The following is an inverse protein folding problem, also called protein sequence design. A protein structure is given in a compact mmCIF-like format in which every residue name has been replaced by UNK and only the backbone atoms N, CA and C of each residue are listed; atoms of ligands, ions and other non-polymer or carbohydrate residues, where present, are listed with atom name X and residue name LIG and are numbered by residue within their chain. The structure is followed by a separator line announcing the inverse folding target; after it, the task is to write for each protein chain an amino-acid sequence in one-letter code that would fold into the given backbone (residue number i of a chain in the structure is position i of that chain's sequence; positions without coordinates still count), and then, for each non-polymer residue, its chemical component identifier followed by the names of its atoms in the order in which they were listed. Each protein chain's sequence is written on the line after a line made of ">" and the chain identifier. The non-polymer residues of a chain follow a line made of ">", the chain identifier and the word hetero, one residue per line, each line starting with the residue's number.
data_IF_521371719158
#
_entry.id   IF_521371719158
#
_cell.length_a   1.000
_cell.length_b   1.000
_cell.length_c   1.000
_cell.angle_alpha   90.00
_cell.angle_beta   90.00
_cell.angle_gamma   90.00
#
_symmetry.space_group_name_H-M   'P 1'
#
loop_
_entity.id
_entity.type
_entity.pdbx_description
1 polymer ?
#
# COMPACT_ATOMS: atom_id res chain seq x y z
N UNK A 1 -13.35 -18.71 2.02
CA UNK A 1 -13.26 -17.62 2.04
C UNK A 1 -12.45 -16.99 0.80
N UNK A 2 -12.57 -15.58 0.33
CA UNK A 2 -11.70 -15.07 -0.77
C UNK A 2 -11.06 -13.89 -0.30
N UNK A 3 -10.03 -13.43 0.02
CA UNK A 3 -9.37 -11.93 0.15
C UNK A 3 -8.02 -11.30 -0.51
N UNK A 4 -8.33 -10.16 -1.19
CA UNK A 4 -7.02 -9.66 -1.46
C UNK A 4 -6.51 -8.56 -0.40
N UNK A 5 -5.13 -8.37 -0.58
CA UNK A 5 -4.32 -7.70 0.49
C UNK A 5 -4.75 -7.48 2.24
N UNK A 6 -5.02 -6.95 2.70
CA UNK A 6 -5.76 -6.81 4.16
C UNK A 6 -6.73 -7.77 4.17
N UNK A 7 -7.59 -8.54 3.11
CA UNK A 7 -8.51 -9.02 3.38
C UNK A 7 -8.08 -10.84 3.55
N UNK A 8 -7.31 -10.78 2.77
CA UNK A 8 -6.43 -12.45 3.52
C UNK A 8 -5.35 -12.11 4.41
N UNK A 9 -4.68 -10.88 4.98
CA UNK A 9 -4.51 -11.02 6.22
C UNK A 9 -5.50 -11.27 7.71
N UNK A 10 -6.57 -10.56 7.17
CA UNK A 10 -7.97 -11.04 8.12
C UNK A 10 -7.96 -12.23 7.72
N UNK A 11 -8.29 -12.96 6.88
CA UNK A 11 -8.40 -14.86 6.47
C UNK A 11 -7.22 -14.86 7.39
N UNK A 12 -5.77 -15.01 7.29
CA UNK A 12 -5.05 -15.85 8.51
C UNK A 12 -5.18 -15.54 9.88
N UNK A 13 -6.04 -14.44 10.16
CA UNK A 13 -6.24 -14.12 11.62
C UNK A 13 -7.56 -14.97 11.97
N UNK A 14 -8.47 -15.86 10.83
CA UNK A 14 -9.29 -15.92 11.16
C UNK A 14 -9.00 -17.74 11.18
N UNK A 15 -8.16 -18.06 10.30
CA UNK A 15 -7.17 -19.17 10.47
C UNK A 15 -6.53 -19.61 11.59
N UNK A 16 -5.94 -18.40 12.05
CA UNK A 16 -5.49 -18.68 13.44
C UNK A 16 -6.26 -18.47 15.29
N UNK A 17 -7.50 -17.68 14.93
CA UNK A 17 -8.39 -18.08 15.93
C UNK A 17 -9.55 -19.22 15.79
N UNK A 18 -10.13 -19.26 14.71
CA UNK A 18 -11.10 -20.25 14.49
C UNK A 18 -10.54 -21.00 13.43
N UNK A 19 -9.63 -22.50 13.14
CA UNK A 19 -9.21 -22.94 12.06
C UNK A 19 -10.38 -23.79 11.57
N UNK A 20 -10.98 -24.66 12.46
CA UNK A 20 -12.33 -25.26 12.19
C UNK A 20 -13.15 -24.66 11.64
N UNK A 21 -13.39 -23.27 11.60
CA UNK A 21 -14.27 -22.82 10.52
C UNK A 21 -13.96 -22.45 9.45
N UNK A 22 -12.77 -22.85 8.96
CA UNK A 22 -12.82 -22.39 7.35
C UNK A 22 -12.52 -23.62 7.00
N UNK A 23 -13.04 -24.19 5.87
CA UNK A 23 -12.61 -25.16 4.60
C UNK A 23 -11.98 -24.85 3.59
N UNK A 24 -12.00 -23.61 2.92
CA UNK A 24 -11.29 -23.57 1.96
C UNK A 24 -10.94 -22.08 1.97
N UNK A 25 -9.54 -21.80 1.59
CA UNK A 25 -9.52 -20.34 1.96
C UNK A 25 -8.59 -19.78 0.38
N UNK A 26 -8.91 -18.55 0.38
CA UNK A 26 -7.77 -18.22 -1.56
C UNK A 26 -7.47 -17.06 -1.06
N UNK A 27 -6.14 -16.82 -1.31
CA UNK A 27 -5.51 -15.15 -0.85
C UNK A 27 -4.92 -14.74 -2.21
N UNK A 28 -5.10 -13.27 -2.34
CA UNK A 28 -4.59 -12.48 -3.45
C UNK A 28 -4.04 -11.31 -2.98
N UNK A 29 -2.61 -11.35 -3.57
CA UNK A 29 -1.51 -10.54 -2.81
C UNK A 29 -1.83 -10.18 -1.59
N UNK A 30 -1.93 -11.41 -0.58
CA UNK A 30 -2.18 -10.87 0.87
C UNK A 30 -1.91 -11.75 1.76
N UNK A 31 -0.70 -12.40 1.82
CA UNK A 31 -0.37 -13.33 3.04
C UNK A 31 0.56 -12.44 3.63
N UNK A 32 0.01 -12.53 5.10
CA UNK A 32 1.39 -11.65 6.28
C UNK A 32 2.75 -11.54 6.57
N UNK A 33 3.54 -11.01 6.97
CA UNK A 33 4.40 -11.46 7.74
C UNK A 33 4.26 -11.66 8.94
N UNK A 34 4.53 -13.30 9.18
CA UNK A 34 4.35 -13.42 10.94
C UNK A 34 5.28 -13.70 11.85
N UNK A 35 6.45 -13.32 11.23
CA UNK A 35 7.29 -13.55 12.20
C UNK A 35 8.15 -12.16 12.82
N UNK A 36 7.93 -11.02 12.07
CA UNK A 36 9.08 -10.06 12.27
C UNK A 36 8.57 -8.87 12.54
N UNK A 37 8.99 -8.12 13.07
CA UNK A 37 7.95 -6.30 13.46
C UNK A 37 7.82 -6.04 12.21
N UNK A 38 6.97 -5.07 12.13
CA UNK A 38 6.15 -4.31 10.95
C UNK A 38 7.33 -3.55 10.41
N UNK A 39 8.24 -3.05 10.72
CA UNK A 39 9.44 -2.62 10.08
C UNK A 39 10.12 -2.98 8.88
N UNK A 40 10.27 -5.00 9.37
CA UNK A 40 11.15 -5.23 7.99
C UNK A 40 10.20 -5.20 6.51
N UNK A 41 8.83 -5.40 7.23
CA UNK A 41 7.91 -5.52 5.46
C UNK A 41 7.96 -3.88 5.07
N UNK A 42 8.05 -2.75 6.06
CA UNK A 42 7.90 -1.54 5.45
C UNK A 42 9.43 -1.16 4.77
N UNK A 43 10.80 -1.68 5.06
CA UNK A 43 11.88 -1.69 4.87
C UNK A 43 11.94 -2.16 3.33
N UNK A 44 11.13 -3.31 3.29
CA UNK A 44 11.17 -4.44 2.08
C UNK A 44 9.86 -3.58 1.07
N UNK A 45 9.23 -2.94 1.47
CA UNK A 45 7.98 -2.13 0.24
C UNK A 45 8.48 -1.04 0.13
N UNK A 46 9.55 -0.46 0.71
CA UNK A 46 10.49 0.89 0.55
C UNK A 46 11.19 0.91 -0.91
N UNK A 47 11.99 -0.48 -0.27
CA UNK A 47 13.22 -0.99 -1.07
C UNK A 47 12.41 -1.02 -2.59
N UNK A 48 11.36 -2.32 -2.50
CA UNK A 48 10.54 -2.69 -3.92
C UNK A 48 9.77 -1.31 -4.38
N UNK A 49 9.79 -0.07 -3.69
CA UNK A 49 9.17 1.04 -4.46
C UNK A 49 10.28 1.59 -5.41
N UNK A 50 11.29 1.70 -4.55
CA UNK A 50 12.21 2.79 -5.45
C UNK A 50 12.60 1.71 -6.58
N UNK A 51 12.62 0.54 -6.68
CA UNK A 51 13.59 -0.14 -7.83
C UNK A 51 12.02 0.40 -8.73
N UNK A 52 10.70 -0.30 -8.43
CA UNK A 52 9.48 0.46 -9.42
C UNK A 52 9.27 1.74 -9.68
N UNK A 53 9.75 3.10 -9.24
CA UNK A 53 10.62 4.27 -9.11
C UNK A 53 11.60 4.10 -10.46
N UNK A 54 12.59 3.21 -10.76
CA UNK A 54 13.33 3.47 -11.87
C UNK A 54 12.51 2.97 -12.45
N UNK A 55 11.52 1.92 -12.78
CA UNK A 55 11.16 1.18 -14.27
C UNK A 55 10.18 2.11 -14.50
N UNK A 56 9.58 3.21 -13.59
CA UNK A 56 8.60 4.16 -13.99
C UNK A 56 9.25 5.17 -14.41
N UNK A 57 10.24 6.10 -14.22
CA UNK A 57 11.24 6.66 -14.48
C UNK A 57 11.98 6.44 -16.04
N UNK A 58 12.07 5.33 -16.13
CA UNK A 58 12.66 4.92 -17.77
C UNK A 58 11.70 4.76 -18.65
N UNK A 59 10.45 4.02 -18.11
CA UNK A 59 9.13 4.17 -19.29
C UNK A 59 8.43 5.66 -19.56
N UNK A 60 8.62 6.27 -18.64
CA UNK A 60 8.10 8.01 -18.76
C UNK A 60 8.83 8.78 -18.13
N UNK A 61 10.04 8.91 -19.23
CA UNK A 61 11.06 10.03 -18.79
C UNK A 61 11.00 11.13 -18.00
N UNK A 62 9.61 11.73 -18.53
CA UNK A 62 9.36 13.24 -17.59
C UNK A 62 9.28 13.49 -16.71
N UNK A 63 8.52 12.18 -15.83
CA UNK A 63 8.02 11.99 -14.77
C UNK A 63 8.60 12.34 -13.80
N UNK A 64 9.68 12.36 -13.09
CA UNK A 64 10.55 12.31 -12.29
C UNK A 64 11.16 14.12 -12.17
N UNK A 65 10.97 14.87 -13.27
CA UNK A 65 11.19 16.17 -13.11
C UNK A 65 9.92 16.71 -13.07
N UNK A 66 9.01 16.16 -13.55
CA UNK A 66 7.48 16.83 -12.96
C UNK A 66 7.47 16.46 -11.72
N UNK A 67 7.72 15.52 -11.63
CA UNK A 67 6.90 15.08 -9.45
C UNK A 67 7.73 16.08 -8.91
N UNK A 68 8.93 16.40 -9.36
CA UNK A 68 9.67 17.38 -8.82
C UNK A 68 9.54 18.99 -8.60
N UNK A 69 9.11 19.49 -9.50
CA UNK A 69 8.53 20.73 -10.80
C UNK A 69 6.68 20.52 -9.60
N UNK A 70 6.22 19.83 -9.55
CA UNK A 70 5.13 19.70 -8.33
C UNK A 70 5.16 19.88 -7.39
N UNK A 71 6.21 19.16 -6.54
CA UNK A 71 6.65 19.13 -5.02
C UNK A 71 7.24 20.97 -4.99
N UNK A 72 8.17 21.28 -5.94
CA UNK A 72 8.68 22.80 -5.45
C UNK A 72 7.74 23.25 -5.51
N UNK A 73 6.43 23.32 -6.38
CA UNK A 73 5.54 24.95 -6.55
C UNK A 73 4.62 24.40 -5.60
N UNK A 74 4.43 23.10 -4.89
CA UNK A 74 3.26 23.15 -3.62
C UNK A 74 4.29 23.50 -2.48
N UNK A 75 5.34 23.62 -2.17
CA UNK A 75 6.15 24.59 -1.01
C UNK A 75 6.57 25.51 -1.12
N UNK A 76 6.20 26.17 -2.10
CA UNK A 76 6.28 27.44 -2.44
C UNK A 76 5.07 28.56 -2.90
N UNK A 77 3.56 27.81 -3.03
CA UNK A 77 2.57 28.01 -3.38
C UNK A 77 1.26 27.74 -2.47
N UNK A 78 0.14 28.47 -2.37
CA UNK A 78 -1.18 28.28 -1.74
C UNK A 78 -1.78 27.11 -2.66
N UNK A 79 -2.18 26.00 -3.12
CA UNK A 79 -2.82 25.29 -3.59
C UNK A 79 -3.77 24.35 -2.71
N UNK A 80 -4.89 24.18 -3.55
CA UNK A 80 -5.91 24.14 -3.19
C UNK A 80 -6.59 22.95 -3.51
N UNK A 81 -7.28 21.77 -2.52
CA UNK A 81 -8.10 20.55 -3.26
C UNK A 81 -9.28 21.71 -3.66
N UNK A 82 -10.42 20.62 -4.40
CA UNK A 82 -11.83 21.09 -4.77
C UNK A 82 -12.71 20.97 -3.74
N UNK A 83 -12.61 20.32 -2.26
CA UNK A 83 -12.34 20.29 -0.84
C UNK A 83 -12.19 21.66 -0.02
N UNK A 84 -11.20 22.40 -0.56
CA UNK A 84 -10.65 23.83 -0.08
C UNK A 84 -9.33 23.60 0.82
N UNK A 85 -9.24 22.38 1.08
CA UNK A 85 -7.84 22.28 2.31
C UNK A 85 -6.78 21.73 0.91
N UNK A 86 -5.21 22.12 1.97
CA UNK A 86 -4.47 22.77 1.42
C UNK A 86 -3.43 21.69 0.68
N UNK A 87 -2.77 21.48 -0.40
CA UNK A 87 -2.26 19.96 -1.06
C UNK A 87 -1.08 20.86 -0.73
N UNK A 88 -0.10 19.81 0.37
CA UNK A 88 0.99 19.68 0.57
C UNK A 88 1.60 18.90 -0.72
N UNK A 89 3.44 19.26 -0.52
CA UNK A 89 4.32 18.44 -1.61
C UNK A 89 4.07 17.03 -0.84
N UNK A 90 4.04 16.60 0.55
CA UNK A 90 3.72 15.19 1.31
C UNK A 90 2.75 14.50 1.30
N UNK A 91 1.50 15.43 0.99
CA UNK A 91 0.32 14.99 0.24
C UNK A 91 0.59 14.69 -1.41
N UNK A 92 0.53 14.93 -1.76
CA UNK A 92 0.66 15.07 -3.62
C UNK A 92 1.42 13.43 -3.30
N UNK A 93 2.75 13.19 -2.56
CA UNK A 93 3.91 12.21 -3.30
C UNK A 93 3.14 10.96 -2.63
N UNK A 94 1.89 10.64 -1.87
CA UNK A 94 0.90 9.30 -1.69
C UNK A 94 0.55 9.18 -3.46
N UNK A 95 0.55 10.02 -4.07
CA UNK A 95 -0.27 9.27 -5.60
C UNK A 95 0.65 8.14 -6.48
N UNK A 96 1.85 7.61 -5.41
CA UNK A 96 2.53 6.68 -5.84
C UNK A 96 2.20 5.54 -5.66
N UNK A 97 0.97 5.33 -4.54
CA UNK A 97 0.10 3.87 -4.70
C UNK A 97 -0.22 4.20 -5.88
N UNK A 98 -0.56 4.35 -7.10
CA UNK A 98 -0.64 3.67 -8.24
C UNK A 98 0.53 3.05 -8.89
N UNK A 99 1.98 2.99 -8.13
CA UNK A 99 2.85 2.21 -9.05
C UNK A 99 2.70 0.89 -8.60
N UNK A 100 1.81 0.24 -7.91
CA UNK A 100 1.60 -1.24 -7.50
C UNK A 100 0.24 -1.34 -8.27
N UNK A 101 -0.15 -0.43 -9.11
CA UNK A 101 -1.51 -1.11 -10.08
C UNK A 101 -0.77 -1.27 -11.25
N UNK A 102 -1.66 -2.42 -12.28
CA UNK A 102 -1.50 -2.97 -13.27
C UNK A 102 -1.11 -1.53 -14.10
N UNK A 103 -2.22 -0.90 -14.40
CA UNK A 103 -2.38 0.75 -15.49
C UNK A 103 -1.40 1.68 -14.35
N UNK A 104 -0.85 2.09 -13.50
CA UNK A 104 -0.01 2.54 -12.49
C UNK A 104 0.52 4.04 -13.67
N UNK A 105 1.37 3.35 -14.05
CA UNK A 105 2.28 3.94 -14.75
C UNK A 105 1.65 5.09 -16.04
N UNK A 106 0.79 4.38 -17.15
CA UNK A 106 -0.07 5.36 -17.59
C UNK A 106 -0.99 6.23 -17.18
N UNK A 107 -1.54 5.74 -15.73
CA UNK A 107 -2.76 6.24 -14.90
C UNK A 107 -1.70 7.60 -14.91
N UNK A 108 -0.14 7.87 -13.83
CA UNK A 108 0.39 8.79 -13.13
C UNK A 108 1.10 9.47 -14.22
N UNK A 109 1.50 8.95 -15.74
CA UNK A 109 1.91 9.96 -16.95
C UNK A 109 1.02 10.61 -17.14
N UNK A 110 -0.14 9.92 -17.42
CA UNK A 110 -1.49 11.51 -17.80
C UNK A 110 -1.77 12.11 -16.38
N UNK A 111 -1.70 12.14 -15.69
CA UNK A 111 -1.86 12.96 -14.14
C UNK A 111 -0.63 14.28 -14.44
N UNK A 112 0.04 13.52 -14.72
CA UNK A 112 1.66 14.40 -14.74
C UNK A 112 1.74 15.28 -15.95
N UNK A 113 0.80 14.74 -16.81
CA UNK A 113 1.17 15.53 -17.95
C UNK A 113 0.40 17.09 -18.00
N UNK A 114 1.33 17.69 -18.14
CA UNK A 114 0.94 19.53 -18.47
C UNK A 114 0.05 20.28 -17.41
N UNK A 115 0.56 19.77 -15.87
CA UNK A 115 -0.45 19.83 -14.84
C UNK A 115 -0.63 21.48 -14.64
N UNK A 116 0.30 22.25 -15.36
CA UNK A 116 0.39 23.67 -14.80
C UNK A 116 -0.47 24.28 -16.07
N UNK A 117 -0.97 25.41 -15.48
CA UNK A 117 -1.77 26.42 -16.57
C UNK A 117 -1.09 27.99 -16.00
N UNK A 118 -1.19 29.22 -16.40
CA UNK A 118 -1.22 30.57 -15.59
C UNK A 118 -2.46 31.39 -16.17
N UNK A 119 -2.68 31.64 -14.76
CA UNK A 119 -3.79 32.91 -13.90
C UNK A 119 -3.55 33.90 -14.10
N UNK A 120 -3.39 34.90 -14.41
CA UNK A 120 -2.78 36.60 -14.40
C UNK A 120 -1.71 36.67 -14.44
N UNK A 121 -0.38 35.62 -14.98
CA UNK A 121 0.96 35.75 -14.96
C UNK A 121 1.52 34.81 -13.74
N UNK A 122 0.39 33.84 -12.63
CA UNK A 122 1.05 33.39 -11.88
C UNK A 122 0.91 31.44 -12.38
N UNK A 123 1.44 30.98 -12.51
CA UNK A 123 1.80 29.09 -12.38
C UNK A 123 0.95 28.92 -11.27
N UNK A 124 -0.47 27.81 -11.82
CA UNK A 124 -0.95 27.49 -11.38
C UNK A 124 -1.27 25.82 -11.69
N UNK A 125 -1.72 25.34 -10.47
CA UNK A 125 -2.06 23.82 -10.89
C UNK A 125 -3.55 23.75 -11.60
N UNK A 126 -3.78 23.33 -12.22
CA UNK A 126 -5.07 23.06 -13.51
C UNK A 126 -6.15 22.25 -12.94
N UNK A 127 -7.87 23.24 -13.21
CA UNK A 127 -8.68 22.31 -11.85
C UNK A 127 -9.15 20.70 -12.58
N UNK A 128 -8.62 20.60 -13.67
CA UNK A 128 -8.91 19.36 -13.78
C UNK A 128 -7.87 18.55 -12.65
N UNK A 129 -6.42 18.88 -13.13
CA UNK A 129 -5.64 17.97 -12.30
C UNK A 129 -5.95 18.13 -10.69
N UNK A 130 -6.16 19.14 -10.32
CA UNK A 130 -6.55 18.94 -8.72
C UNK A 130 -7.85 18.43 -8.71
N UNK A 131 -8.98 18.20 -9.35
CA UNK A 131 -10.02 17.73 -9.23
C UNK A 131 -9.61 16.19 -9.11
N UNK A 132 -8.66 15.64 -10.23
CA UNK A 132 -8.41 13.88 -10.08
C UNK A 132 -7.69 13.77 -8.79
N UNK A 133 -6.60 14.75 -8.12
CA UNK A 133 -5.85 14.80 -7.17
C UNK A 133 -6.78 14.50 -6.20
N UNK A 134 -7.81 15.15 -5.83
CA UNK A 134 -8.47 15.06 -4.87
C UNK A 134 -9.41 13.77 -4.58
N UNK A 135 -9.88 13.41 -5.58
CA UNK A 135 -10.28 12.20 -5.65
C UNK A 135 -9.20 11.35 -5.42
N UNK A 136 -7.68 10.83 -5.80
CA UNK A 136 -6.90 10.18 -5.01
C UNK A 136 -6.37 9.99 -3.80
N UNK A 137 -6.10 11.34 -3.34
CA UNK A 137 -5.30 11.90 -2.25
C UNK A 137 -6.41 11.74 -0.95
N UNK A 138 -7.97 11.39 -1.14
CA UNK A 138 -8.69 11.71 0.29
C UNK A 138 -9.06 10.06 0.82
N UNK A 139 -9.28 9.86 1.40
CA UNK A 139 -9.54 8.50 2.05
C UNK A 139 -10.89 8.58 2.77
N UNK A 140 -12.13 9.79 2.12
CA UNK A 140 -13.48 9.94 3.00
C UNK A 140 -13.80 8.44 2.07
N UNK A 141 -13.61 8.01 1.09
CA UNK A 141 -14.36 6.90 1.02
C UNK A 141 -14.46 5.50 1.93
N UNK A 142 -13.23 5.42 2.42
CA UNK A 142 -12.85 4.84 3.54
C UNK A 142 -11.87 4.80 4.56
N UNK A 143 -12.43 5.88 5.42
CA UNK A 143 -11.41 6.35 6.19
C UNK A 143 -10.98 5.57 7.32
N UNK A 144 -11.53 4.49 7.69
CA UNK A 144 -11.52 3.48 8.76
C UNK A 144 -10.30 2.67 8.43
N UNK A 145 -10.02 2.60 6.88
CA UNK A 145 -8.75 2.00 6.38
C UNK A 145 -7.73 2.16 6.92
N UNK A 146 -7.19 3.91 6.96
CA UNK A 146 -6.47 4.66 7.16
C UNK A 146 -5.75 4.52 8.69
N UNK A 147 -7.21 4.33 9.32
CA UNK A 147 -7.17 4.00 10.89
C UNK A 147 -6.57 2.52 11.49
N UNK A 148 -6.94 1.82 10.74
CA UNK A 148 -6.27 0.35 10.72
C UNK A 148 -5.50 -0.25 10.07
N UNK A 149 -5.08 0.23 9.09
CA UNK A 149 -4.40 0.44 7.78
C UNK A 149 -2.73 -0.75 8.29
N UNK A 150 -2.26 -0.18 9.59
CA UNK A 150 -0.85 -0.90 9.95
C UNK A 150 -1.11 -2.01 11.27
N UNK A 151 -2.49 -1.94 11.60
CA UNK A 151 -3.05 -2.65 12.52
C UNK A 151 -2.87 -4.56 12.64
N UNK A 152 -3.07 -4.43 10.72
CA UNK A 152 -2.29 -6.34 10.91
C UNK A 152 -1.15 -6.78 10.78
N UNK A 153 -0.03 -6.15 11.17
CA UNK A 153 1.27 -5.98 11.97
C UNK A 153 1.39 -6.23 13.60
N UNK A 154 0.63 -5.32 14.39
CA UNK A 154 0.32 -5.64 15.80
C UNK A 154 0.24 -6.79 16.13
N UNK A 155 1.29 -6.89 17.40
CA UNK A 155 1.24 -8.17 18.06
C UNK A 155 2.09 -9.28 17.15
N UNK A 156 2.65 -9.21 16.18
CA UNK A 156 3.45 -10.45 15.47
C UNK A 156 4.91 -10.52 16.19
N UNK A 157 5.23 -9.06 16.81
CA UNK A 157 6.19 -9.61 18.10
C UNK A 157 5.71 -8.18 19.06
N UNK A 158 6.46 -8.67 19.94
CA UNK A 158 6.17 -7.67 21.12
C UNK A 158 6.69 -6.22 21.15
N UNK A 159 5.41 -5.39 20.99
CA UNK A 159 5.62 -3.47 21.03
C UNK A 159 4.48 -3.45 20.06
N UNK A 160 4.32 -1.92 20.18
CA UNK A 160 3.71 -1.48 19.13
C UNK A 160 4.30 -1.07 17.78
N UNK A 161 3.10 -0.79 17.20
CA UNK A 161 3.71 -0.72 15.72
C UNK A 161 4.64 0.55 15.71
N UNK A 162 3.97 1.79 16.27
CA UNK A 162 4.43 2.83 16.60
C UNK A 162 5.07 3.60 15.12
N UNK A 163 3.92 3.49 14.46
CA UNK A 163 3.92 4.51 12.95
C UNK A 163 4.74 3.77 11.90
N UNK A 164 5.23 2.24 11.89
CA UNK A 164 6.51 1.35 11.17
C UNK A 164 6.34 2.29 10.23
N UNK A 165 5.70 2.72 9.40
CA UNK A 165 5.46 3.01 8.03
C UNK A 165 6.27 4.73 7.49
N UNK A 166 5.95 5.50 8.88
CA UNK A 166 6.51 6.80 8.59
C UNK A 166 7.72 6.58 9.31
N UNK A 167 8.21 5.89 10.43
CA UNK A 167 9.93 5.50 10.96
C UNK A 167 10.76 5.18 9.94
N UNK A 168 9.73 4.14 9.31
CA UNK A 168 11.07 3.62 7.97
C UNK A 168 11.07 4.24 7.19
N UNK A 169 10.55 5.17 7.02
CA UNK A 169 10.45 6.17 5.90
C UNK A 169 11.42 7.19 5.82
N UNK A 170 11.98 7.53 6.98
CA UNK A 170 13.05 8.47 7.37
C UNK A 170 14.63 7.56 7.27
N UNK A 171 14.62 6.17 6.77
CA UNK A 171 15.65 5.82 6.88
C UNK A 171 15.84 4.78 5.26
N UNK A 172 15.07 5.46 4.83
CA UNK A 172 14.66 5.15 3.07
C UNK A 172 14.83 5.73 2.18
N UNK A 173 15.95 5.93 1.45
CA UNK A 173 16.81 6.96 0.78
C UNK A 173 15.39 7.76 -0.33
N UNK A 174 15.54 8.39 -0.79
CA UNK A 174 15.10 9.50 -1.67
C UNK A 174 13.10 9.41 -1.21
N UNK A 175 12.60 8.13 -0.03
CA UNK A 175 11.33 8.36 0.83
C UNK A 175 11.13 9.68 2.15
N UNK A 176 12.09 10.08 2.57
CA UNK A 176 12.29 10.86 3.57
C UNK A 176 11.13 12.10 3.64
N UNK A 177 10.86 12.16 4.47
CA UNK A 177 9.42 13.26 4.49
C UNK A 177 9.73 14.77 3.83
N UNK A 178 11.25 15.06 4.35
CA UNK A 178 11.52 16.59 4.20
C UNK A 178 12.88 16.98 3.20
N UNK A 179 12.56 15.82 2.25
CA UNK A 179 13.22 16.30 0.81
C UNK A 179 13.33 17.54 0.46
N UNK A 180 14.22 18.15 0.05
CA UNK A 180 13.64 18.72 -1.05
C UNK A 180 13.85 18.43 -2.52
N UNK A 181 13.03 19.13 -3.37
CA UNK A 181 12.95 18.24 -4.62
C UNK A 181 13.58 18.99 -5.63
N UNK A 182 14.67 19.64 -5.46
CA UNK A 182 15.23 20.56 -6.06
C UNK A 182 16.76 20.03 -5.67
N UNK A 183 17.29 19.66 -3.94
CA UNK A 183 18.64 19.12 -3.90
C UNK A 183 18.82 18.19 -3.60
N UNK A 184 17.78 17.48 -3.49
CA UNK A 184 18.27 16.22 -3.08
C UNK A 184 18.75 15.12 -4.23
N UNK A 185 19.62 14.06 -4.24
CA UNK A 185 19.59 13.74 -5.47
C UNK A 185 18.51 12.43 -5.45
N UNK A 186 17.68 11.82 -5.17
CA UNK A 186 16.01 10.89 -5.07
C UNK A 186 15.55 12.02 -4.42
N UNK A 187 14.34 11.65 -5.16
CA UNK A 187 13.02 12.31 -4.75
C UNK A 187 11.82 11.22 -5.25
N UNK A 188 10.97 10.32 -4.73
CA UNK A 188 10.02 9.35 -4.88
C UNK A 188 8.88 9.63 -4.66
N UNK A 189 8.17 9.44 -4.94
CA UNK A 189 7.10 9.06 -4.44
C UNK A 189 6.45 8.25 -3.27
N UNK A 190 5.69 8.13 -2.68
CA UNK A 190 5.31 6.96 -1.84
C UNK A 190 4.07 5.58 -1.75
N UNK A 191 4.16 4.85 -1.47
CA UNK A 191 3.09 3.97 -1.82
C UNK A 191 2.18 3.69 -0.98
N UNK A 192 1.54 2.64 -0.56
CA UNK A 192 0.47 2.08 0.05
C UNK A 192 0.43 2.44 1.61
N UNK A 193 1.57 3.44 2.43
CA UNK A 193 2.00 3.82 3.29
C UNK A 193 0.93 4.58 4.00
N UNK A 194 0.72 4.40 5.21
CA UNK A 194 -0.06 5.74 6.08
C UNK A 194 0.80 5.56 7.49
N UNK A 195 0.66 7.13 7.26
CA UNK A 195 1.75 8.39 8.18
C UNK A 195 0.68 9.06 9.00
N UNK A 196 1.10 9.42 10.27
CA UNK A 196 0.60 10.41 11.21
C UNK A 196 -0.54 11.12 10.42
N UNK A 197 0.74 12.26 9.63
CA UNK A 197 0.20 13.59 9.15
C UNK A 197 -0.47 13.78 8.34
N UNK A 198 -1.32 12.31 7.77
CA UNK A 198 -2.18 12.26 7.00
C UNK A 198 -3.66 12.78 7.47
N UNK A 199 -3.41 12.03 8.94
CA UNK A 199 -4.71 12.63 9.90
C UNK A 199 -4.88 14.12 10.35
N UNK A 200 -4.02 14.97 9.91
CA UNK A 200 -4.34 16.00 10.24
C UNK A 200 -4.27 16.98 8.55
N UNK A 201 -3.74 16.64 7.54
CA UNK A 201 -3.92 17.08 6.34
C UNK A 201 -5.45 16.44 5.76
N UNK A 202 -5.78 15.80 5.73
CA UNK A 202 -7.10 14.81 5.32
C UNK A 202 -8.35 14.92 6.11
N UNK A 203 -9.26 15.93 5.47
CA UNK A 203 -10.22 16.49 6.67
C UNK A 203 -11.09 15.14 7.11
N UNK A 204 -11.21 14.20 5.95
CA UNK A 204 -12.00 12.72 6.20
C UNK A 204 -11.38 12.22 7.21
N UNK A 205 -10.25 12.16 7.44
CA UNK A 205 -9.35 11.73 9.27
C UNK A 205 -9.17 12.21 10.51
N UNK A 206 -9.57 13.82 10.53
CA UNK A 206 -9.37 14.18 11.38
C UNK A 206 -10.23 13.40 12.61
N UNK A 207 -11.26 13.28 12.73
CA UNK A 207 -12.57 12.74 13.38
C UNK A 207 -11.18 11.70 14.06
N UNK A 208 -10.42 10.51 13.21
CA UNK A 208 -9.59 9.16 13.46
C UNK A 208 -8.91 9.40 14.38
N UNK A 209 -7.97 10.86 14.03
CA UNK A 209 -6.49 11.28 14.73
C UNK A 209 -6.31 10.63 16.32
N UNK A 210 -7.14 10.75 17.09
CA UNK A 210 -6.95 10.49 18.40
C UNK A 210 -6.95 8.89 18.63
N UNK A 211 -8.03 8.21 17.96
CA UNK A 211 -8.00 7.00 17.67
C UNK A 211 -6.84 6.26 17.14
N UNK A 212 -6.54 6.47 15.96
CA UNK A 212 -5.20 6.28 15.29
C UNK A 212 -3.85 6.38 16.28
N UNK A 213 -3.99 7.12 16.83
CA UNK A 213 -2.29 7.51 17.40
C UNK A 213 -2.37 6.16 18.99
N UNK A 214 -3.58 5.97 19.47
CA UNK A 214 -3.96 5.23 20.30
C UNK A 214 -3.69 3.47 19.48
N UNK A 215 -4.15 3.18 18.37
CA UNK A 215 -3.97 2.22 17.57
C UNK A 215 -2.53 2.34 17.06
N UNK A 216 -1.64 2.83 17.06
CA UNK A 216 -0.44 2.85 16.60
C UNK A 216 0.84 2.47 17.68
N UNK A 217 0.48 2.98 19.04
CA UNK A 217 1.08 3.26 20.31
C UNK A 217 0.57 1.88 21.33
N UNK A 218 -0.79 1.04 20.86
CA UNK A 218 -0.95 -0.30 21.34
C UNK A 218 -0.05 -1.07 21.34
N UNK A 219 0.04 -1.92 22.33
CA UNK A 219 0.51 -3.64 21.91
C UNK A 219 -1.20 -4.88 22.00
N UNK A 220 -0.41 -5.47 21.17
CA UNK A 220 -1.72 -6.30 20.33
C UNK A 220 -1.41 -7.92 20.89
N UNK A 221 -2.45 -8.70 21.16
CA UNK A 221 -2.39 -9.54 20.83
C UNK A 221 -1.69 -10.26 19.45
N UNK A 222 -1.54 -11.27 19.70
CA UNK A 222 -0.54 -12.22 18.09
C UNK A 222 -1.71 -12.31 17.11
N UNK A 223 -2.13 -11.73 16.26
CA UNK A 223 -2.84 -12.07 15.33
C UNK A 223 -2.83 -13.19 14.58
N UNK A 224 -1.25 -13.91 14.28
CA UNK A 224 -1.33 -14.70 13.62
C UNK A 224 -0.47 -15.87 14.62
N UNK A 225 -0.91 -17.33 14.46
CA UNK A 225 -0.78 -18.41 15.23
C UNK A 225 -0.26 -19.27 14.09
N UNK A 226 1.27 -19.81 14.10
CA UNK A 226 1.84 -20.57 13.30
C UNK A 226 1.32 -21.82 13.18
N UNK A 227 1.51 -21.88 15.23
CA UNK A 227 0.90 -23.73 15.29
C UNK A 227 -0.67 -23.85 15.08
N UNK A 228 -1.61 -22.86 15.12
CA UNK A 228 -2.98 -23.19 14.85
C UNK A 228 -3.33 -23.26 13.44
N UNK A 229 -2.36 -22.47 12.50
CA UNK A 229 -2.59 -22.28 10.49
C UNK A 229 -1.42 -23.67 10.55
N UNK A 230 -0.63 -24.28 10.61
CA UNK A 230 0.01 -25.49 10.28
C UNK A 230 -0.87 -26.72 10.82
N UNK A 231 -1.76 -26.40 12.12
CA UNK A 231 -2.86 -27.45 12.49
C UNK A 231 -4.02 -27.70 11.83
N UNK A 232 -4.17 -26.47 10.96
CA UNK A 232 -5.95 -26.11 10.25
C UNK A 232 -5.56 -27.33 9.28
N UNK A 233 -6.88 -27.90 9.05
CA UNK A 233 -7.47 -28.88 8.13
C UNK A 233 -7.83 -27.78 6.58
N UNK A 234 -8.01 -26.34 6.78
CA UNK A 234 -8.41 -25.90 5.44
C UNK A 234 -7.21 -25.87 4.64
N UNK A 235 -8.16 -26.16 2.88
CA UNK A 235 -7.13 -26.63 1.81
C UNK A 235 -7.25 -25.14 1.31
N UNK A 236 -5.77 -24.07 1.10
CA UNK A 236 -5.22 -22.53 0.94
C UNK A 236 -5.02 -22.53 -0.59
N UNK A 237 -5.09 -21.85 -1.26
CA UNK A 237 -4.36 -21.72 -2.49
C UNK A 237 -3.82 -20.19 -2.28
N UNK A 238 -3.11 -19.59 -2.80
CA UNK A 238 -2.91 -18.05 -2.93
C UNK A 238 -1.75 -18.08 -3.94
N UNK A 239 -2.62 -16.43 -5.10
CA UNK A 239 -2.31 -15.71 -6.11
C UNK A 239 -1.03 -14.69 -5.32
N UNK A 240 0.46 -15.15 -5.51
CA UNK A 240 1.31 -13.83 -5.24
C UNK A 240 1.85 -13.46 -6.12
N UNK A 241 1.79 -12.17 -6.22
CA UNK A 241 2.67 -11.18 -7.55
C UNK A 241 3.84 -10.80 -7.35
N UNK A 242 4.73 -11.31 -8.38
CA UNK A 242 5.84 -11.50 -8.36
C UNK A 242 6.06 -10.10 -7.75
N UNK A 243 5.70 -9.23 -8.76
CA UNK A 243 6.00 -7.47 -8.78
C UNK A 243 5.50 -6.84 -7.63
N UNK A 244 4.85 -7.53 -7.07
CA UNK A 244 4.06 -6.40 -5.71
C UNK A 244 4.66 -5.86 -4.95
N UNK A 245 4.86 -4.58 -4.55
CA UNK A 245 5.29 -3.39 -3.93
C UNK A 245 4.84 -3.29 -2.66
N UNK A 246 3.69 -3.93 -2.20
CA UNK A 246 2.61 -3.99 -1.21
C UNK A 246 2.98 -5.06 -0.19
N UNK A 247 2.80 -6.25 -0.90
CA UNK A 247 2.88 -7.26 0.30
C UNK A 247 4.19 -7.95 -0.78
N UNK A 248 5.47 -8.32 0.03
CA UNK A 248 6.69 -8.50 -0.42
C UNK A 248 6.81 -10.24 -0.76
N UNK A 249 6.79 -10.63 -1.99
CA UNK A 249 6.97 -11.93 -2.19
C UNK A 249 7.53 -13.01 -1.45
N UNK A 250 8.47 -12.68 -1.08
CA UNK A 250 9.69 -13.46 -0.11
C UNK A 250 9.22 -13.48 1.47
N UNK A 251 7.75 -12.45 1.84
CA UNK A 251 7.59 -12.77 3.00
C UNK A 251 6.55 -13.68 2.74
N UNK A 252 5.48 -13.49 1.53
CA UNK A 252 4.58 -13.91 1.36
C UNK A 252 5.12 -15.79 0.89
N UNK A 253 5.76 -15.95 0.75
CA UNK A 253 6.56 -17.53 0.59
C UNK A 253 6.92 -18.09 1.89
N UNK A 254 7.47 -16.79 2.63
CA UNK A 254 7.82 -17.37 3.95
C UNK A 254 6.55 -18.05 4.86
N UNK A 255 5.55 -17.42 4.99
CA UNK A 255 4.15 -17.33 5.62
C UNK A 255 3.40 -18.76 4.83
N UNK A 256 3.11 -18.60 3.50
CA UNK A 256 2.70 -19.86 2.75
C UNK A 256 3.19 -21.55 3.28
N UNK A 257 4.78 -21.83 2.94
CA UNK A 257 5.51 -22.48 4.02
C UNK A 257 4.81 -23.20 5.00
N UNK A 258 4.28 -21.97 6.21
CA UNK A 258 3.62 -22.54 7.61
C UNK A 258 2.69 -23.10 7.42
N UNK A 259 1.27 -23.04 6.19
CA UNK A 259 0.37 -23.68 6.40
C UNK A 259 0.24 -25.20 5.70
N UNK A 260 -0.61 -25.88 6.78
CA UNK A 260 -0.71 -27.65 5.80
C UNK A 260 -0.88 -27.57 4.74
N UNK A 261 -1.37 -27.30 4.22
CA UNK A 261 -2.15 -27.18 2.24
C UNK A 261 -2.13 -25.94 2.00
N UNK A 262 -1.24 -25.46 1.65
CA UNK A 262 -1.17 -23.93 0.82
C UNK A 262 -0.67 -24.01 -0.69
N UNK A 263 -1.70 -23.94 -1.70
CA UNK A 263 -0.98 -24.12 -3.13
C UNK A 263 -0.93 -22.89 -3.67
N UNK A 264 0.55 -22.83 -3.83
CA UNK A 264 0.56 -21.22 -4.28
C UNK A 264 1.33 -21.14 -5.95
N UNK A 265 0.52 -20.11 -6.64
CA UNK A 265 0.76 -19.67 -8.00
C UNK A 265 1.41 -18.04 -8.04
N UNK A 266 2.93 -18.64 -8.20
CA UNK A 266 3.30 -16.94 -8.56
C UNK A 266 3.01 -16.78 -9.95
N UNK A 267 2.80 -15.36 -10.03
CA UNK A 267 2.45 -14.50 -11.39
C UNK A 267 3.35 -13.18 -11.55
N UNK A 268 3.56 -13.04 -12.38
CA UNK A 268 3.75 -11.42 -13.05
C UNK A 268 2.95 -10.77 -13.92
N UNK A 269 2.19 -11.32 -14.12
CA UNK A 269 0.80 -11.07 -15.22
C UNK A 269 -0.04 -10.13 -14.62
N UNK A 270 -0.05 -9.72 -13.48
CA UNK A 270 -0.46 -9.02 -12.42
C UNK A 270 -0.10 -8.13 -11.23
N UNK A 271 0.01 -6.79 -11.43
CA UNK A 271 0.45 -6.01 -10.12
C UNK A 271 -0.63 -6.34 -8.62
N UNK A 272 -0.10 -5.42 -7.77
CA UNK A 272 -1.23 -5.84 -6.57
C UNK A 272 -2.66 -5.62 -6.27
N UNK A 273 -3.09 -4.27 -7.47
CA UNK A 273 -4.50 -4.65 -7.95
C UNK A 273 -5.65 -6.32 -8.77
N UNK A 274 -4.60 -7.06 -9.06
CA UNK A 274 -4.40 -8.54 -9.69
C UNK A 274 -6.40 -8.86 -9.55
N UNK A 275 -6.67 -9.17 -8.57
CA UNK A 275 -8.34 -9.49 -8.50
C UNK A 275 -9.44 -8.57 -8.64
N UNK A 276 -8.89 -7.26 -8.46
CA UNK A 276 -9.80 -6.13 -9.07
C UNK A 276 -9.68 -6.44 -10.91
N UNK A 277 -8.90 -6.21 -11.31
CA UNK A 277 -8.42 -5.99 -13.07
C UNK A 277 -9.12 -7.96 -13.13
N UNK A 278 -8.90 -9.05 -12.96
CA UNK A 278 -8.69 -10.01 -13.00
C UNK A 278 -9.37 -11.06 -12.41
N UNK A 279 -10.42 -10.87 -11.50
CA UNK A 279 -10.72 -11.51 -10.52
C UNK A 279 -11.24 -12.70 -10.78
N UNK A 280 -12.12 -12.60 -12.03
CA UNK A 280 -12.64 -14.48 -12.12
C UNK A 280 -11.92 -15.43 -12.71
N UNK A 281 -10.54 -14.93 -13.41
CA UNK A 281 -9.90 -15.79 -13.59
C UNK A 281 -9.13 -16.61 -12.87
N UNK A 282 -8.58 -15.65 -12.31
CA UNK A 282 -7.80 -15.51 -10.28
C UNK A 282 -8.37 -16.44 -9.56
N UNK A 283 -9.77 -15.91 -9.31
CA UNK A 283 -10.54 -17.11 -8.75
C UNK A 283 -10.81 -18.46 -9.44
N UNK A 284 -10.93 -18.52 -10.56
CA UNK A 284 -11.02 -19.49 -11.47
C UNK A 284 -9.60 -20.68 -11.13
N UNK A 285 -9.10 -20.12 -11.59
CA UNK A 285 -7.61 -20.91 -11.19
C UNK A 285 -7.53 -20.96 -9.85
N UNK A 286 -7.49 -20.15 -8.98
CA UNK A 286 -6.92 -20.68 -7.11
C UNK A 286 -8.63 -21.81 -6.98
N UNK A 287 -9.42 -21.74 -7.58
CA UNK A 287 -10.28 -22.82 -7.18
C UNK A 287 -10.20 -24.01 -7.58
N UNK A 288 -9.96 -23.60 -8.73
CA UNK A 288 -9.59 -25.72 -9.39
C UNK A 288 -7.75 -25.89 -8.73
N UNK A 289 -6.79 -24.41 -8.50
CA UNK A 289 -5.75 -25.61 -7.42
C UNK A 289 -6.26 -26.04 -6.38
N UNK A 290 -7.26 -25.96 -5.71
CA UNK A 290 -8.14 -26.24 -4.31
C UNK A 290 -9.18 -27.24 -4.89
N UNK A 291 -9.40 -27.21 -5.60
CA UNK A 291 -10.44 -28.55 -6.21
C UNK A 291 -9.45 -29.81 -6.97
N UNK A 292 -8.63 -29.88 -7.16
CA UNK A 292 -7.83 -30.33 -8.20
C UNK A 292 -7.63 -31.34 -6.95
N UNK A 293 -7.75 -32.81 -6.53
CA UNK A 293 -7.63 -33.81 -5.96
C UNK A 293 -5.96 -33.67 -6.37
N UNK A 294 -5.37 -34.36 -5.18
CA UNK A 294 -3.91 -34.75 -4.80
C UNK A 294 -4.35 -36.46 -5.56
#
# INVERSE_FOLDING_TARGET
>A
MLGQSFGGFCITTYLSRHPESIRYAYFTGGLPGIGNHADETYRATYRKLGERHRAFYDEVPFAQSRVREICHHLNNADERLPTGEHLSSRRFRTIGIELGRAAGFENLAALLDAPFHHVRGEKRLRGDTLAELSSRLSFEAAPLYAAVHETIYGGVVPGPTAWSAHCVREESEGFEENLDPVRDAQFFLTGEHVYPWQFEEDPALHAFQPAAGKLAAREWDRPYDAASISGSAAVCAAAVYRDDIYVPRELSLATAAVFRDMRVWQTAEHQHDGLRVDGAAIFRRLHGMVRSEA
#
